data_IF_061118530068
#
_entry.id   IF_061118530068
#
_cell.length_a   1.000
_cell.length_b   1.000
_cell.length_c   1.000
_cell.angle_alpha   90.00
_cell.angle_beta   90.00
_cell.angle_gamma   90.00
#
_symmetry.space_group_name_H-M   'P 1'
#
loop_
_entity.id
_entity.type
_entity.pdbx_description
1 polymer ?
#
# COMPACT_ATOMS: atom_id res chain seq x y z
N UNK A 1 20.07 -9.86 -0.30
CA UNK A 1 18.95 -9.11 1.18
C UNK A 1 17.96 -8.44 0.29
N UNK A 2 18.53 -7.25 -0.37
CA UNK A 2 18.02 -6.17 -0.88
C UNK A 2 16.42 -6.26 -1.79
N UNK A 3 16.60 -8.11 -2.40
CA UNK A 3 15.68 -8.43 -3.49
C UNK A 3 14.63 -8.78 -2.52
N UNK A 4 14.91 -9.34 -1.48
CA UNK A 4 13.82 -9.78 -0.72
C UNK A 4 12.75 -8.83 0.03
N UNK A 5 13.58 -7.99 0.49
CA UNK A 5 13.04 -6.70 1.32
C UNK A 5 12.12 -6.25 -0.11
N UNK A 6 12.62 -5.56 -1.13
CA UNK A 6 11.81 -4.70 -2.24
C UNK A 6 10.38 -5.95 -3.19
N UNK A 7 11.12 -7.33 -2.77
CA UNK A 7 9.62 -8.19 -2.86
C UNK A 7 8.51 -8.52 -1.82
N UNK A 8 9.30 -8.47 -1.19
CA UNK A 8 8.01 -8.16 0.41
C UNK A 8 6.52 -7.89 0.09
N UNK A 9 5.12 -8.89 -0.20
CA UNK A 9 4.35 -7.78 -0.60
C UNK A 9 3.67 -7.53 0.82
N UNK A 10 4.04 -7.33 2.23
CA UNK A 10 4.13 -6.75 3.37
C UNK A 10 4.59 -5.62 3.46
N UNK A 11 6.28 -5.35 2.97
CA UNK A 11 6.65 -4.29 3.32
C UNK A 11 5.95 -3.56 1.76
N UNK A 12 5.64 -3.70 0.95
CA UNK A 12 5.33 -3.17 -0.53
C UNK A 12 3.74 -2.87 0.23
N UNK A 13 2.49 -3.33 0.84
CA UNK A 13 1.36 -2.83 1.34
C UNK A 13 2.07 -1.72 2.15
N UNK A 14 2.87 -2.10 3.49
CA UNK A 14 3.24 -0.85 3.91
C UNK A 14 3.49 0.28 3.55
N UNK A 15 4.47 0.58 2.52
CA UNK A 15 4.85 1.44 1.80
C UNK A 15 3.53 2.36 0.78
N UNK A 16 2.85 1.14 0.07
CA UNK A 16 1.43 2.06 -0.30
C UNK A 16 0.54 2.76 0.83
N UNK A 17 0.50 2.07 2.09
CA UNK A 17 0.00 2.81 3.08
C UNK A 17 0.63 4.14 3.91
N UNK A 18 1.61 3.93 3.64
CA UNK A 18 2.52 5.21 3.80
C UNK A 18 2.34 6.90 2.96
N UNK A 19 2.41 6.28 1.86
CA UNK A 19 1.86 6.87 0.30
C UNK A 19 0.71 7.28 0.64
N UNK A 20 -0.33 6.66 0.93
CA UNK A 20 -1.79 7.13 1.26
C UNK A 20 -2.08 8.03 2.09
N UNK A 21 -1.14 7.93 3.19
CA UNK A 21 -1.33 8.82 4.35
C UNK A 21 -0.79 9.99 4.17
N UNK A 22 0.39 10.06 3.63
CA UNK A 22 1.12 11.07 3.16
C UNK A 22 0.51 12.28 1.90
N UNK A 23 0.45 11.51 0.74
CA UNK A 23 -0.28 11.95 -0.53
C UNK A 23 -1.77 12.43 0.13
N UNK A 24 -2.49 11.44 0.90
CA UNK A 24 -3.80 12.23 1.44
C UNK A 24 -3.93 13.58 2.65
N UNK A 25 -2.64 13.57 3.26
CA UNK A 25 -2.98 14.73 3.68
C UNK A 25 -2.01 15.84 3.10
N UNK A 26 -1.13 15.68 2.16
CA UNK A 26 -0.93 17.15 0.85
C UNK A 26 -2.28 17.29 0.13
N UNK A 27 -3.04 16.35 -0.28
CA UNK A 27 -4.25 16.38 -1.23
C UNK A 27 -5.36 17.11 -0.15
N UNK A 28 -5.02 16.78 0.91
CA UNK A 28 -6.72 17.20 1.92
C UNK A 28 -6.50 18.85 1.99
N UNK A 29 -5.16 19.36 2.58
CA UNK A 29 -4.57 20.89 2.75
C UNK A 29 -4.96 21.49 1.01
N UNK A 30 -4.67 20.81 0.46
CA UNK A 30 -5.06 21.65 -1.24
C UNK A 30 -5.95 21.68 -1.84
N UNK A 31 -7.15 20.84 -1.45
CA UNK A 31 -8.23 20.58 -1.87
C UNK A 31 -9.33 21.91 -2.39
N UNK A 32 -9.03 22.77 -2.09
CA UNK A 32 -9.98 24.08 -2.14
C UNK A 32 -9.39 24.70 -2.97
N UNK A 33 -7.91 24.34 -3.21
CA UNK A 33 -7.18 24.92 -4.84
C UNK A 33 -7.24 24.14 -5.94
N UNK A 34 -8.39 24.30 -6.40
CA UNK A 34 -8.49 23.55 -7.69
C UNK A 34 -7.28 23.24 -8.62
N UNK A 35 -6.01 22.83 -8.14
CA UNK A 35 -4.89 22.42 -8.52
C UNK A 35 -4.45 21.09 -8.56
N UNK A 36 -4.83 20.38 -9.58
CA UNK A 36 -4.13 18.42 -9.69
C UNK A 36 -2.67 18.70 -9.49
N UNK A 37 -2.10 18.73 -8.81
CA UNK A 37 -0.68 18.12 -9.01
C UNK A 37 -0.35 17.20 -8.58
N UNK A 38 1.46 16.97 -8.33
CA UNK A 38 1.92 15.59 -7.83
C UNK A 38 1.20 15.00 -7.13
N UNK A 39 0.51 15.62 -6.15
CA UNK A 39 0.62 14.84 -4.67
C UNK A 39 -1.63 14.42 -5.47
N UNK A 40 -1.90 14.57 -6.18
CA UNK A 40 -3.44 13.65 -6.38
C UNK A 40 -2.43 12.19 -6.73
N UNK A 41 -1.69 12.31 -8.29
CA UNK A 41 -1.26 11.35 -8.80
C UNK A 41 -0.90 10.22 -8.05
N UNK A 42 0.74 11.03 -7.17
CA UNK A 42 0.49 9.82 -5.45
C UNK A 42 -0.40 9.18 -5.09
N UNK A 43 -1.21 10.15 -4.34
CA UNK A 43 -2.74 9.50 -4.10
C UNK A 43 -3.27 8.53 -4.61
N UNK A 44 -3.50 8.39 -5.78
CA UNK A 44 -4.09 7.74 -6.76
C UNK A 44 -2.98 6.09 -7.01
N UNK A 45 -1.93 6.39 -7.02
CA UNK A 45 -1.00 5.53 -7.10
C UNK A 45 -0.60 4.87 -5.74
N UNK A 46 -1.19 5.52 -4.82
CA UNK A 46 -1.24 4.57 -3.13
C UNK A 46 -1.59 3.94 -3.55
N UNK A 47 -2.99 4.28 -3.47
CA UNK A 47 -4.41 3.17 -3.78
C UNK A 47 -4.31 1.79 -4.90
N UNK A 48 -3.86 2.03 -5.82
CA UNK A 48 -3.22 0.96 -6.82
C UNK A 48 -2.37 -0.06 -6.42
N UNK A 49 -1.56 0.60 -5.70
CA UNK A 49 -0.09 0.08 -5.33
C UNK A 49 -0.94 -1.22 -3.74
N UNK A 50 -1.54 -0.03 -3.48
CA UNK A 50 -2.25 -0.95 -1.87
C UNK A 50 -2.98 -2.22 -2.33
N UNK A 51 -4.08 -1.90 -3.38
CA UNK A 51 -4.54 -2.86 -4.00
C UNK A 51 -4.23 -3.96 -4.96
N UNK A 52 -3.20 -3.60 -5.37
CA UNK A 52 -1.82 -5.31 -6.13
C UNK A 52 -1.19 -5.80 -5.14
N UNK A 53 -0.84 -5.04 -4.02
CA UNK A 53 -0.24 -6.22 -2.74
C UNK A 53 -1.46 -6.18 -1.51
N UNK A 54 -2.61 -6.46 -1.73
CA UNK A 54 -3.36 -6.55 -0.83
C UNK A 54 -4.04 -8.28 -1.13
N UNK A 55 -4.18 -9.09 -2.20
CA UNK A 55 -4.17 -10.58 -2.34
C UNK A 55 -2.74 -10.97 -1.92
N UNK A 56 -1.96 -11.18 -2.22
CA UNK A 56 -0.15 -11.48 -1.55
C UNK A 56 -0.60 -11.24 -0.59
N UNK A 57 -0.59 -10.45 0.25
CA UNK A 57 -0.61 -10.32 1.87
C UNK A 57 -1.96 -10.85 2.36
N UNK A 58 -3.15 -10.98 1.54
CA UNK A 58 -4.33 -12.23 2.61
C UNK A 58 -3.56 -13.71 1.84
N UNK A 59 -3.10 -13.70 1.48
CA UNK A 59 -2.63 -15.46 0.77
C UNK A 59 -1.44 -16.03 1.90
N UNK A 60 -0.62 -14.85 1.89
CA UNK A 60 0.29 -15.05 3.00
C UNK A 60 -0.04 -15.63 4.63
N UNK A 61 -1.66 -14.45 4.94
CA UNK A 61 -1.81 -14.88 6.14
C UNK A 61 -3.14 -15.81 6.18
N UNK A 62 -3.28 -16.84 5.01
CA UNK A 62 -4.11 -17.91 4.75
C UNK A 62 -3.18 -18.71 5.47
N UNK A 63 -2.08 -19.21 4.66
CA UNK A 63 -0.72 -20.21 5.05
C UNK A 63 -0.36 -20.15 6.42
N UNK A 64 -0.27 -18.46 6.59
CA UNK A 64 0.11 -18.56 7.77
C UNK A 64 -1.08 -19.42 8.78
N UNK A 65 -2.39 -18.59 8.77
CA UNK A 65 -3.13 -19.36 9.90
C UNK A 65 -3.75 -21.14 9.09
N UNK A 66 -3.50 -21.54 8.15
CA UNK A 66 -3.46 -22.83 7.89
C UNK A 66 -2.33 -24.10 8.43
N UNK A 67 -1.02 -23.21 9.05
CA UNK A 67 0.02 -23.46 9.49
C UNK A 67 -0.05 -23.90 10.66
N UNK A 68 -1.13 -23.12 11.03
CA UNK A 68 -1.44 -22.97 12.83
C UNK A 68 -2.53 -24.06 13.66
N UNK A 69 -3.23 -23.80 12.48
CA UNK A 69 -4.27 -25.17 12.52
C UNK A 69 -3.96 -26.07 11.65
N UNK A 70 -3.08 -27.13 12.30
CA UNK A 70 -2.93 -28.65 11.43
C UNK A 70 -4.32 -29.15 11.44
N UNK A 71 -5.50 -28.96 10.53
CA UNK A 71 -6.35 -30.02 10.48
C UNK A 71 -5.68 -31.14 9.40
#
# INVERSE_FOLDING_TARGET
MLSNIVHSPYINFFIGFILLLTSGYETWDTFSEFSIGSHHGVLLFSLLHIFKAFPDVMEGLKDINKSIKPT
#
